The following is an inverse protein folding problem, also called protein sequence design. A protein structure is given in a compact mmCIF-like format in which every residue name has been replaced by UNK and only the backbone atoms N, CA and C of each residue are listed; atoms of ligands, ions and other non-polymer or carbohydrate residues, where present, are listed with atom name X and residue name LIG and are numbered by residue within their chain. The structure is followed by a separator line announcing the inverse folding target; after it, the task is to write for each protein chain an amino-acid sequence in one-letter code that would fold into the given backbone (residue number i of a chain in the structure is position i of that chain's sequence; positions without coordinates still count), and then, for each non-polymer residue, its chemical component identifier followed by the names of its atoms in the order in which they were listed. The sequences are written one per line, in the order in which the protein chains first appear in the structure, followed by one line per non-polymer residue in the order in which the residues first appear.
data_IF_538237751096
#
_entry.id   IF_538237751096
#
_cell.length_a   1.000
_cell.length_b   1.000
_cell.length_c   1.000
_cell.angle_alpha   90.00
_cell.angle_beta   90.00
_cell.angle_gamma   90.00
#
_symmetry.space_group_name_H-M   'P 1'
#
loop_
_entity.id
_entity.type
_entity.pdbx_description
1 polymer ?
#
# COMPACT_ATOMS: atom_id res chain seq x y z
N UNK A 1 7.49 -4.98 16.26
CA UNK A 1 7.49 -4.95 14.93
C UNK A 1 6.65 -6.57 14.75
N UNK A 2 6.28 -6.95 13.74
CA UNK A 2 5.50 -7.82 13.09
C UNK A 2 6.03 -9.13 13.49
N UNK A 3 7.21 -9.79 13.10
CA UNK A 3 7.57 -10.69 13.87
C UNK A 3 7.37 -10.78 15.18
N UNK A 4 7.38 -10.07 16.53
CA UNK A 4 7.01 -9.91 17.57
C UNK A 4 5.78 -9.75 17.71
N UNK A 5 4.62 -9.22 17.31
CA UNK A 5 3.80 -9.37 17.10
C UNK A 5 3.22 -10.52 17.05
N UNK A 6 3.63 -10.96 15.96
CA UNK A 6 2.77 -12.79 15.77
C UNK A 6 3.11 -13.26 17.02
N UNK A 7 4.54 -13.82 17.21
CA UNK A 7 4.77 -14.21 18.33
C UNK A 7 4.23 -14.20 19.46
N UNK A 8 3.75 -13.04 19.78
CA UNK A 8 3.11 -12.62 21.58
C UNK A 8 1.71 -13.44 21.15
N UNK A 9 1.28 -13.21 19.59
CA UNK A 9 -0.35 -13.42 19.33
C UNK A 9 -0.68 -15.18 19.56
N UNK A 10 0.36 -15.85 19.03
CA UNK A 10 0.67 -17.04 19.13
C UNK A 10 0.66 -17.77 20.20
N UNK A 11 1.95 -17.13 21.62
CA UNK A 11 2.10 -17.50 22.62
C UNK A 11 0.29 -17.37 23.91
N UNK A 12 -0.11 -16.14 23.56
CA UNK A 12 -1.26 -15.94 24.03
C UNK A 12 -2.72 -16.61 23.44
N UNK A 13 -2.40 -17.25 22.38
CA UNK A 13 -3.58 -18.53 21.81
C UNK A 13 -4.36 -16.69 20.98
N UNK A 14 -4.44 -15.94 20.56
CA UNK A 14 -4.92 -15.22 20.14
C UNK A 14 -5.17 -14.72 18.40
N UNK A 15 -6.46 -14.10 18.12
CA UNK A 15 -6.19 -13.95 16.63
C UNK A 15 -5.78 -12.59 16.30
N UNK A 16 -4.98 -12.60 15.17
CA UNK A 16 -3.93 -11.33 14.98
C UNK A 16 -4.49 -10.88 13.78
N UNK A 17 -5.25 -9.56 13.64
CA UNK A 17 -5.44 -8.95 12.60
C UNK A 17 -4.58 -7.78 11.85
N UNK A 18 -3.89 -7.31 10.58
CA UNK A 18 -3.37 -6.38 10.29
C UNK A 18 -4.05 -5.91 8.94
N UNK A 19 -4.40 -4.84 8.94
CA UNK A 19 -4.95 -3.63 7.61
C UNK A 19 -3.64 -2.81 7.17
N UNK A 20 -3.77 -2.89 6.09
CA UNK A 20 -2.19 -1.62 5.53
C UNK A 20 -2.68 -2.10 4.11
N UNK A 21 -1.83 -0.90 3.21
CA UNK A 21 -0.74 -0.99 2.22
C UNK A 21 -0.12 -1.79 1.78
N UNK A 22 0.29 -2.42 0.77
CA UNK A 22 0.99 -3.46 0.30
C UNK A 22 2.25 -2.92 -0.16
N UNK A 23 2.11 -1.91 -0.92
CA UNK A 23 2.91 -1.02 -1.72
C UNK A 23 3.29 0.41 -1.80
N UNK A 24 4.58 0.89 -1.52
CA UNK A 24 4.75 2.10 -2.04
C UNK A 24 4.64 2.58 -3.11
N UNK A 25 4.96 3.92 -3.54
CA UNK A 25 4.43 4.13 -4.73
C UNK A 25 5.46 4.37 -5.77
N UNK A 26 6.65 3.58 -5.67
CA UNK A 26 7.48 3.20 -6.37
C UNK A 26 7.30 1.58 -6.92
N UNK A 27 6.26 0.76 -6.27
CA UNK A 27 5.73 -0.49 -6.59
C UNK A 27 6.63 -1.47 -5.96
N UNK A 28 6.60 -1.00 -4.96
CA UNK A 28 7.76 -1.78 -3.62
C UNK A 28 7.11 -2.40 -2.36
N UNK A 29 7.13 -2.92 -1.92
CA UNK A 29 6.39 -3.74 -0.82
C UNK A 29 7.14 -2.92 0.21
N UNK A 30 6.26 -2.23 1.25
CA UNK A 30 6.78 -1.21 2.64
C UNK A 30 6.83 -2.98 3.31
N UNK A 31 8.20 -2.81 4.01
CA UNK A 31 8.43 -3.66 5.26
C UNK A 31 8.28 -3.79 5.51
N UNK A 32 6.86 -3.74 6.48
CA UNK A 32 6.13 -4.12 7.42
C UNK A 32 4.81 -4.66 6.88
N UNK A 33 4.63 -4.53 5.49
CA UNK A 33 3.26 -5.70 4.57
C UNK A 33 4.42 -6.95 4.00
N UNK A 34 5.82 -6.90 4.00
CA UNK A 34 6.69 -7.64 3.82
C UNK A 34 6.72 -9.04 5.08
N UNK A 35 6.71 -8.87 6.12
CA UNK A 35 6.50 -9.68 7.47
C UNK A 35 5.29 -10.06 7.50
N UNK A 36 4.24 -8.94 7.46
CA UNK A 36 2.71 -9.28 7.50
C UNK A 36 2.48 -10.58 6.07
N UNK A 37 3.00 -10.65 4.66
CA UNK A 37 3.14 -11.37 3.96
C UNK A 37 3.73 -13.09 4.19
N UNK A 38 4.79 -12.74 4.70
CA UNK A 38 5.23 -13.85 4.93
C UNK A 38 4.97 -14.99 6.37
N UNK A 39 4.64 -13.88 7.18
CA UNK A 39 4.11 -14.99 8.68
C UNK A 39 2.99 -14.52 8.85
N UNK A 40 1.62 -14.32 8.03
CA UNK A 40 0.33 -14.37 7.69
C UNK A 40 -0.41 -16.39 7.55
N UNK A 41 -1.23 -16.27 8.08
CA UNK A 41 -1.90 -17.55 7.67
C UNK A 41 -2.44 -17.76 6.49
N UNK A 42 -3.49 -16.37 6.58
CA UNK A 42 -4.48 -15.97 5.77
C UNK A 42 -4.01 -15.01 5.00
N UNK A 43 -3.82 -14.59 4.05
CA UNK A 43 -4.17 -13.12 3.18
C UNK A 43 -5.22 -12.78 2.45
N UNK A 44 -5.75 -11.53 2.53
CA UNK A 44 -6.92 -11.07 2.20
C UNK A 44 -6.53 -9.90 1.20
N UNK A 45 -6.61 -9.83 -0.25
CA UNK A 45 -6.93 -8.73 -0.64
C UNK A 45 -8.02 -7.84 -0.78
N UNK A 46 -8.50 -6.51 -0.46
CA UNK A 46 -9.21 -5.51 -0.73
C UNK A 46 -9.58 -4.91 -1.56
N UNK A 47 -10.37 -5.50 -2.75
CA UNK A 47 -10.39 -4.81 -4.34
C UNK A 47 -10.95 -4.01 -4.33
N UNK A 48 -10.39 -3.13 -4.88
CA UNK A 48 -11.00 -1.85 -5.43
C UNK A 48 -10.56 -1.05 -7.65
N UNK A 49 -11.30 -0.65 -7.73
CA UNK A 49 -10.90 -0.23 -9.19
C UNK A 49 -9.85 0.87 -9.04
N UNK A 50 -9.03 1.05 -10.19
CA UNK A 50 -8.54 1.83 -10.69
C UNK A 50 -9.64 3.43 -10.22
N UNK A 51 -8.99 4.36 -9.81
CA UNK A 51 -9.47 5.60 -9.61
C UNK A 51 -9.72 6.53 -10.89
N UNK A 52 -8.73 6.46 -11.85
CA UNK A 52 -8.98 7.01 -13.26
C UNK A 52 -10.22 7.20 -13.75
N UNK A 53 -10.78 8.10 -13.95
CA UNK A 53 -12.17 8.19 -14.33
C UNK A 53 -11.97 7.84 -15.82
N UNK A 54 -13.11 6.58 -15.84
CA UNK A 54 -13.74 5.81 -17.19
C UNK A 54 -12.74 4.39 -16.94
N UNK A 55 -12.38 4.30 -15.95
CA UNK A 55 -11.03 2.79 -15.81
C UNK A 55 -11.86 2.20 -15.28
N UNK A 56 -11.77 0.55 -15.82
CA UNK A 56 -12.18 -0.61 -15.11
C UNK A 56 -11.14 -1.29 -14.27
N UNK A 57 -10.22 -1.49 -14.45
CA UNK A 57 -9.36 -2.21 -14.41
C UNK A 57 -8.52 -2.28 -12.88
N UNK A 58 -9.17 -2.89 -11.98
CA UNK A 58 -8.48 -3.38 -11.17
C UNK A 58 -7.07 -2.46 -10.37
N UNK A 59 -7.21 -1.59 -9.59
CA UNK A 59 -6.24 -0.75 -8.83
C UNK A 59 -5.31 -1.39 -8.07
N UNK A 60 -4.43 -1.85 -8.31
CA UNK A 60 -2.99 -2.71 -7.72
C UNK A 60 -1.72 -1.95 -7.30
N UNK A 61 -1.94 -0.47 -7.47
CA UNK A 61 -0.25 0.47 -7.02
C UNK A 61 -1.31 2.20 -6.51
N UNK A 62 -0.45 2.69 -6.22
CA UNK A 62 -0.52 3.74 -6.00
C UNK A 62 0.34 4.81 -6.50
N UNK A 63 -1.01 5.72 -7.09
CA UNK A 63 -0.07 7.22 -7.95
C UNK A 63 0.10 8.29 -6.75
N UNK A 64 1.21 8.79 -6.49
CA UNK A 64 0.97 10.40 -5.88
C UNK A 64 1.79 11.40 -6.62
N UNK A 65 0.79 12.72 -6.13
CA UNK A 65 0.76 13.79 -7.12
C UNK A 65 0.69 14.69 -5.91
N UNK A 66 1.53 15.87 -6.60
CA UNK A 66 1.76 17.26 -5.32
C UNK A 66 1.24 18.10 -6.58
N UNK A 67 0.69 18.94 -5.67
CA UNK A 67 -0.18 19.92 -6.48
C UNK A 67 -0.87 19.82 -8.03
N UNK A 68 -1.41 18.73 -7.79
CA UNK A 68 -2.29 18.08 -8.49
C UNK A 68 -1.54 17.51 -9.50
N UNK A 69 -0.07 17.39 -9.90
CA UNK A 69 0.75 16.97 -11.13
C UNK A 69 1.26 15.34 -10.46
N UNK A 70 1.29 14.59 -11.33
CA UNK A 70 2.25 13.48 -11.34
C UNK A 70 3.80 13.47 -10.48
N UNK A 71 4.14 12.99 -9.23
CA UNK A 71 5.03 13.35 -8.61
C UNK A 71 5.80 12.05 -9.39
N UNK A 72 7.38 12.64 -10.46
CA UNK A 72 8.28 11.51 -10.26
C UNK A 72 9.56 11.11 -9.62
N UNK A 73 9.23 11.82 -8.37
CA UNK A 73 10.52 11.08 -7.30
C UNK A 73 10.15 10.24 -6.80
N UNK A 74 11.33 9.42 -6.42
CA UNK A 74 11.73 8.20 -5.83
C UNK A 74 11.67 8.20 -4.33
N UNK A 75 11.15 8.91 -3.83
CA UNK A 75 10.99 9.03 -2.69
C UNK A 75 9.26 8.39 -2.17
N UNK A 76 9.99 7.32 -1.43
CA UNK A 76 8.56 6.44 -1.05
C UNK A 76 7.43 6.82 0.14
N UNK A 77 8.08 7.95 0.75
CA UNK A 77 7.30 8.57 1.89
C UNK A 77 7.42 9.96 1.64
N UNK A 78 6.66 10.80 1.79
CA UNK A 78 6.37 12.39 1.58
C UNK A 78 6.04 13.02 2.90
N UNK A 79 6.17 13.54 3.51
CA UNK A 79 5.70 14.47 4.84
C UNK A 79 4.46 15.02 4.51
N UNK A 80 3.75 15.37 5.57
CA UNK A 80 1.90 15.84 5.46
C UNK A 80 2.44 17.21 5.13
N UNK A 81 2.01 18.43 5.05
CA UNK A 81 1.77 19.55 4.88
C UNK A 81 2.86 20.23 4.21
N UNK A 82 4.15 19.86 3.73
CA UNK A 82 4.65 20.35 2.83
C UNK A 82 4.07 20.86 1.95
N UNK A 83 3.18 20.21 1.24
CA UNK A 83 2.98 20.10 -0.31
C UNK A 83 1.83 19.47 -0.06
N UNK A 84 0.51 20.23 -1.19
CA UNK A 84 -0.63 19.05 -1.42
C UNK A 84 -0.45 17.93 -2.04
N UNK A 85 -0.42 16.97 -1.14
CA UNK A 85 -0.15 15.67 -1.89
C UNK A 85 -1.82 15.08 -1.75
N UNK A 86 -1.78 14.05 -3.21
CA UNK A 86 -2.98 13.04 -3.36
C UNK A 86 -2.23 12.31 -3.64
N UNK A 87 -3.47 10.94 -3.74
CA UNK A 87 -2.65 9.63 -3.93
C UNK A 87 -4.28 9.06 -4.54
N UNK A 88 -4.04 8.72 -5.77
CA UNK A 88 -4.89 7.55 -6.50
C UNK A 88 -4.39 5.67 -6.29
N UNK A 89 -5.58 5.27 -5.97
CA UNK A 89 -5.58 3.72 -6.44
C UNK A 89 -5.42 3.50 -8.02
N UNK A 90 -4.41 2.63 -8.60
CA UNK A 90 -4.66 2.38 -10.03
C UNK A 90 -4.24 1.33 -10.81
N UNK A 91 -4.41 1.50 -11.55
CA UNK A 91 -3.88 -0.25 -12.49
C UNK A 91 -2.51 0.17 -12.80
N UNK A 92 -1.75 -0.99 -12.72
CA UNK A 92 -0.65 -0.94 -14.01
C UNK A 92 -0.49 -0.16 -14.67
N UNK A 93 -0.73 0.08 -15.84
CA UNK A 93 -1.13 0.77 -17.01
C UNK A 93 -1.31 2.31 -16.58
N UNK A 94 -2.27 3.03 -15.53
CA UNK A 94 -2.09 4.41 -15.09
C UNK A 94 -1.02 4.62 -14.19
N UNK A 95 -0.68 3.63 -13.76
CA UNK A 95 0.71 3.51 -12.39
C UNK A 95 2.13 4.06 -13.38
N UNK A 96 1.77 3.53 -14.92
CA UNK A 96 3.31 4.02 -15.71
C UNK A 96 3.03 5.10 -16.26
N UNK A 97 2.00 5.43 -16.45
CA UNK A 97 1.82 6.52 -17.05
C UNK A 97 2.25 8.25 -16.33
#
# INVERSE_FOLDING_TARGET
DVAYLVCYADECNIPLLGYGLKTDVNGNLFEGAKKWLALSDISIELENLCQVEGCTNKAILHKRFINGKPDKSTQSVVIDGVNNVTYLSVCRKHWRE
#
